data_IF_721693616968
#
_entry.id   IF_721693616968
#
_cell.length_a   1.000
_cell.length_b   1.000
_cell.length_c   1.000
_cell.angle_alpha   90.00
_cell.angle_beta   90.00
_cell.angle_gamma   90.00
#
_symmetry.space_group_name_H-M   'P 1'
#
loop_
_entity.id
_entity.type
_entity.pdbx_description
1 polymer ?
#
# COMPACT_ATOMS: atom_id res chain seq x y z
N UNK A 1 -49.29 39.49 7.94
CA UNK A 1 -48.17 39.26 7.02
C UNK A 1 -47.23 39.06 7.46
N UNK A 2 -46.56 37.97 7.65
CA UNK A 2 -44.90 37.95 7.62
C UNK A 2 -44.17 36.88 6.85
N UNK A 3 -42.86 37.47 6.76
CA UNK A 3 -42.33 37.00 5.74
C UNK A 3 -41.44 35.44 5.86
N UNK A 4 -41.29 34.79 4.96
CA UNK A 4 -39.50 33.98 4.42
C UNK A 4 -39.35 33.13 5.51
N UNK A 5 -39.07 32.12 4.78
CA UNK A 5 -37.86 31.25 3.88
C UNK A 5 -37.05 30.43 5.03
N UNK A 6 -37.14 29.27 5.33
CA UNK A 6 -35.94 28.25 6.74
C UNK A 6 -35.34 27.40 5.01
N UNK A 7 -34.15 27.74 4.61
CA UNK A 7 -32.87 26.57 4.54
C UNK A 7 -32.43 26.25 5.71
N UNK A 8 -32.18 25.17 6.38
CA UNK A 8 -30.95 24.87 6.91
C UNK A 8 -30.03 24.23 6.50
N UNK A 9 -28.54 24.91 6.20
CA UNK A 9 -27.73 24.55 6.39
C UNK A 9 -26.41 24.27 7.24
N UNK A 10 -26.57 23.08 7.78
CA UNK A 10 -25.52 22.79 8.61
C UNK A 10 -23.93 22.95 8.24
N UNK A 11 -22.83 23.65 8.46
CA UNK A 11 -21.83 23.92 8.40
C UNK A 11 -21.03 23.56 9.79
N UNK A 12 -20.27 22.19 9.65
CA UNK A 12 -19.36 22.03 11.40
C UNK A 12 -18.00 22.97 10.70
N UNK A 13 -17.73 23.90 11.87
CA UNK A 13 -16.57 24.28 11.80
C UNK A 13 -15.34 23.71 12.94
N UNK A 14 -14.28 23.20 12.61
CA UNK A 14 -13.77 22.67 13.75
C UNK A 14 -12.33 22.34 13.00
N UNK A 15 -11.30 23.31 12.75
CA UNK A 15 -10.12 23.99 13.74
C UNK A 15 -9.31 22.59 13.93
N UNK A 16 -8.12 22.72 13.30
CA UNK A 16 -6.78 22.48 13.49
C UNK A 16 -5.83 22.41 12.09
N UNK A 17 -5.68 22.99 10.99
CA UNK A 17 -4.99 22.19 10.39
C UNK A 17 -3.91 23.19 9.74
N UNK A 18 -3.17 23.19 11.05
CA UNK A 18 -1.36 23.78 11.01
C UNK A 18 -0.49 23.16 10.57
N UNK A 19 -0.61 21.61 11.10
CA UNK A 19 0.53 20.56 10.72
C UNK A 19 0.61 20.16 9.30
N UNK A 20 -0.57 20.06 9.21
CA UNK A 20 -0.63 19.45 7.40
C UNK A 20 0.20 20.82 6.40
N UNK A 21 0.01 21.90 6.35
CA UNK A 21 0.43 23.09 5.75
C UNK A 21 2.33 23.32 6.43
N UNK A 22 2.37 22.79 7.47
CA UNK A 22 4.04 22.93 7.60
C UNK A 22 4.87 22.17 6.99
N UNK A 23 4.51 20.80 7.07
CA UNK A 23 5.42 19.88 6.64
C UNK A 23 5.48 19.80 4.92
N UNK A 24 4.24 20.97 4.25
CA UNK A 24 3.95 20.78 3.16
C UNK A 24 5.46 21.80 2.56
N UNK A 25 5.26 23.13 3.70
CA UNK A 25 6.08 24.05 3.30
C UNK A 25 7.72 23.70 3.46
N UNK A 26 7.75 22.86 4.38
CA UNK A 26 9.31 22.17 5.10
C UNK A 26 9.92 21.54 3.78
N UNK A 27 9.01 20.35 2.92
CA UNK A 27 9.51 19.92 2.08
C UNK A 27 9.71 21.04 -0.03
N UNK A 28 8.74 21.96 0.75
CA UNK A 28 9.45 22.87 -1.06
C UNK A 28 11.01 23.49 -0.68
N UNK A 29 10.46 23.98 0.67
CA UNK A 29 11.91 24.60 1.13
C UNK A 29 13.27 23.77 1.27
N UNK A 30 13.50 22.41 1.44
CA UNK A 30 14.55 21.54 1.41
C UNK A 30 14.44 20.78 -0.19
N UNK A 31 13.97 21.19 -0.92
CA UNK A 31 13.76 20.31 -2.60
C UNK A 31 13.68 18.76 -2.20
N UNK A 32 13.26 18.31 -1.23
CA UNK A 32 13.14 16.80 -1.09
C UNK A 32 12.15 16.00 -1.38
N UNK A 33 12.02 15.83 -2.57
CA UNK A 33 10.43 15.20 -3.38
C UNK A 33 9.94 14.16 -2.05
N UNK A 34 8.75 14.00 -1.54
CA UNK A 34 8.09 13.27 -0.84
C UNK A 34 8.48 11.83 -1.36
N UNK A 35 8.85 10.95 -1.14
CA UNK A 35 9.16 9.84 -2.18
C UNK A 35 7.45 8.73 -0.89
N UNK A 36 6.88 8.98 -1.98
CA UNK A 36 5.59 8.18 -2.22
C UNK A 36 5.82 6.37 -2.21
N UNK A 37 5.50 5.36 -1.42
CA UNK A 37 5.98 4.38 -1.20
C UNK A 37 4.52 3.23 -2.02
N UNK A 38 3.22 4.27 -1.83
CA UNK A 38 1.87 3.76 -1.87
C UNK A 38 1.33 4.23 -3.74
N UNK A 39 0.47 3.17 -4.14
CA UNK A 39 -0.07 3.60 -4.76
C UNK A 39 -1.89 3.95 -4.66
N UNK A 40 -2.94 4.50 -4.63
CA UNK A 40 -3.99 4.73 -4.34
C UNK A 40 -4.89 3.64 -5.96
N UNK A 41 -5.35 2.77 -6.50
CA UNK A 41 -5.65 2.14 -7.48
C UNK A 41 -6.90 2.14 -7.32
N UNK A 42 -7.93 1.83 -6.17
CA UNK A 42 -9.00 1.84 -6.92
C UNK A 42 -9.63 2.68 -5.19
N UNK A 43 -10.97 3.39 -4.88
CA UNK A 43 -11.69 4.09 -3.89
C UNK A 43 -13.21 3.53 -4.11
N UNK A 44 -13.61 3.13 -3.21
CA UNK A 44 -15.28 3.05 -3.57
C UNK A 44 -15.86 3.35 -2.82
N UNK A 45 -16.99 4.28 -2.57
CA UNK A 45 -17.82 4.95 -1.43
C UNK A 45 -19.55 4.36 -2.06
N UNK A 46 -20.31 3.84 -0.69
CA UNK A 46 -21.69 3.62 -1.07
C UNK A 46 -22.77 4.79 -1.49
N UNK A 47 -22.01 6.24 -0.58
CA UNK A 47 -22.96 6.95 -0.94
C UNK A 47 -22.54 7.49 -2.54
N UNK A 48 -21.40 7.66 -2.97
CA UNK A 48 -20.81 8.59 -3.79
C UNK A 48 -19.67 7.88 -4.83
N UNK A 49 -20.20 8.07 -6.37
CA UNK A 49 -19.98 7.16 -7.23
C UNK A 49 -18.59 7.75 -7.11
N UNK A 50 -17.39 7.30 -7.21
CA UNK A 50 -15.84 7.78 -7.12
C UNK A 50 -15.42 8.67 -8.42
N UNK A 51 -15.17 9.62 -8.16
CA UNK A 51 -14.29 10.57 -9.53
C UNK A 51 -13.26 9.38 -9.76
N UNK A 52 -13.68 8.79 -11.03
CA UNK A 52 -12.16 8.47 -11.98
C UNK A 52 -10.71 9.24 -11.53
N UNK A 53 -10.49 10.69 -11.20
CA UNK A 53 -9.65 11.29 -10.57
C UNK A 53 -9.18 10.74 -9.45
N UNK A 54 -9.53 9.88 -8.33
CA UNK A 54 -8.27 8.98 -7.40
C UNK A 54 -7.83 8.22 -7.47
N UNK A 55 -8.09 6.86 -8.59
CA UNK A 55 -7.19 6.03 -9.10
C UNK A 55 -5.90 6.51 -9.43
N UNK A 56 -5.02 6.01 -9.41
CA UNK A 56 -3.73 6.19 -9.57
C UNK A 56 -2.81 6.86 -8.77
N UNK A 57 -3.33 7.71 -7.85
CA UNK A 57 -2.63 8.55 -7.30
C UNK A 57 -1.64 8.27 -6.09
N UNK A 58 -0.39 8.90 -6.69
CA UNK A 58 1.00 8.49 -5.72
C UNK A 58 0.52 8.40 -4.29
N UNK A 59 0.71 8.06 -2.96
CA UNK A 59 0.28 8.02 -1.67
C UNK A 59 1.35 7.35 -1.11
N UNK A 60 1.00 7.48 0.45
CA UNK A 60 1.73 6.70 1.48
C UNK A 60 0.75 6.11 2.81
N UNK A 61 0.78 4.94 2.91
CA UNK A 61 -0.09 4.85 3.99
C UNK A 61 0.46 4.52 5.48
N UNK A 62 0.48 5.42 6.23
CA UNK A 62 0.61 5.37 7.90
C UNK A 62 -0.20 4.44 8.75
N UNK A 63 0.35 3.70 9.19
CA UNK A 63 -0.26 2.83 10.15
C UNK A 63 0.02 3.38 11.46
N UNK A 64 -1.26 3.88 12.44
CA UNK A 64 -1.25 4.45 13.72
C UNK A 64 -2.10 3.73 14.74
N UNK A 65 -1.81 3.45 15.94
CA UNK A 65 -2.86 3.20 16.84
C UNK A 65 -4.32 2.83 16.84
N UNK A 66 -5.15 4.74 16.54
CA UNK A 66 -6.53 4.80 16.43
C UNK A 66 -6.91 4.39 15.01
N UNK A 67 -6.35 4.42 13.90
CA UNK A 67 -6.34 4.35 12.37
C UNK A 67 -5.43 4.24 11.78
N UNK A 68 -5.91 4.33 10.26
CA UNK A 68 -4.89 4.11 8.90
C UNK A 68 -5.15 5.37 8.33
N UNK A 69 -4.09 6.12 8.04
CA UNK A 69 -4.14 7.50 7.44
C UNK A 69 -3.41 7.46 5.94
N UNK A 70 -4.10 7.38 4.44
CA UNK A 70 -3.53 7.33 3.94
C UNK A 70 -3.36 8.71 2.94
N UNK A 71 -2.24 9.33 2.77
CA UNK A 71 -1.36 10.71 2.66
C UNK A 71 -0.82 10.05 1.94
N UNK A 72 -1.46 11.51 0.38
CA UNK A 72 -0.92 11.86 -0.77
C UNK A 72 -1.91 13.25 -1.13
N UNK A 73 -1.31 13.36 -2.79
CA UNK A 73 -2.68 14.62 -3.13
C UNK A 73 -3.60 14.28 -3.97
N UNK A 74 -4.63 13.87 -3.49
CA UNK A 74 -6.16 13.34 -3.98
C UNK A 74 -6.69 14.81 -4.90
N UNK A 75 -6.91 15.86 -4.24
CA UNK A 75 -7.56 16.96 -5.01
C UNK A 75 -6.54 17.96 -4.15
N UNK A 76 -6.95 19.18 -4.34
CA UNK A 76 -6.29 20.66 -4.29
C UNK A 76 -6.40 20.94 -2.45
N UNK A 77 -7.41 20.36 -2.09
CA UNK A 77 -7.78 20.60 -0.48
C UNK A 77 -7.83 19.44 0.55
N UNK A 78 -7.92 18.31 -0.37
CA UNK A 78 -7.69 16.69 0.34
C UNK A 78 -6.16 16.24 -0.14
N UNK A 79 -5.34 16.15 0.86
CA UNK A 79 -4.16 15.64 1.30
C UNK A 79 -4.00 13.76 1.43
N UNK A 80 -5.45 14.04 3.03
CA UNK A 80 -5.59 12.96 3.70
C UNK A 80 -6.57 11.95 3.45
N UNK A 81 -6.86 10.61 3.50
CA UNK A 81 -7.79 9.97 3.95
C UNK A 81 -7.55 9.60 5.35
N UNK A 82 -8.23 9.82 6.15
CA UNK A 82 -8.02 9.32 7.73
C UNK A 82 -9.23 8.03 7.44
N UNK A 83 -9.06 6.87 8.15
CA UNK A 83 -9.79 6.05 8.42
C UNK A 83 -9.62 5.39 9.84
N UNK A 84 -10.17 5.57 10.48
CA UNK A 84 -10.72 4.93 12.26
C UNK A 84 -10.97 3.46 12.18
N UNK A 85 -10.11 2.97 12.91
CA UNK A 85 -9.68 1.74 13.47
C UNK A 85 -11.03 0.95 13.94
N UNK A 86 -12.10 1.68 14.17
CA UNK A 86 -13.81 1.05 14.49
C UNK A 86 -14.14 0.95 13.13
N UNK A 87 -14.32 1.36 12.37
CA UNK A 87 -14.53 1.37 11.06
C UNK A 87 -13.62 0.30 9.72
N UNK A 88 -12.93 -0.12 10.46
CA UNK A 88 -12.19 -0.89 9.53
C UNK A 88 -12.93 -2.62 9.68
N UNK A 89 -13.81 -2.52 9.08
CA UNK A 89 -14.39 -4.10 9.01
C UNK A 89 -13.25 -5.09 8.41
N UNK A 90 -12.04 -5.47 8.11
CA UNK A 90 -11.03 -5.97 7.33
C UNK A 90 -9.84 -5.02 6.31
N UNK A 91 -8.43 -5.97 6.85
CA UNK A 91 -7.60 -5.59 6.50
C UNK A 91 -7.18 -6.82 5.26
N UNK A 92 -7.45 -7.16 4.22
CA UNK A 92 -6.48 -8.15 3.47
C UNK A 92 -5.39 -7.66 2.83
N UNK A 93 -3.94 -8.27 2.79
CA UNK A 93 -2.97 -7.87 2.18
C UNK A 93 -2.36 -9.15 1.46
N UNK A 94 -2.24 -8.66 -0.04
CA UNK A 94 -2.02 -9.72 -0.85
C UNK A 94 -0.48 -9.19 -1.09
N UNK A 95 0.03 -11.11 -0.80
CA UNK A 95 1.53 -10.83 -1.56
C UNK A 95 1.84 -10.77 -2.68
N UNK A 96 2.87 -9.98 -3.17
CA UNK A 96 3.26 -10.27 -4.99
C UNK A 96 3.49 -11.69 -4.91
N UNK A 97 3.96 -12.24 -6.01
CA UNK A 97 4.42 -13.29 -6.64
C UNK A 97 6.13 -12.93 -6.55
N UNK A 98 6.75 -14.27 -5.78
CA UNK A 98 7.83 -14.14 -6.15
C UNK A 98 8.32 -15.01 -7.32
N UNK A 99 9.23 -14.02 -8.09
CA UNK A 99 9.92 -14.39 -9.34
C UNK A 99 11.13 -14.88 -9.39
N UNK A 100 11.69 -15.93 -9.39
CA UNK A 100 12.78 -15.85 -9.52
C UNK A 100 13.62 -16.50 -10.74
N UNK A 101 14.11 -16.23 -11.14
CA UNK A 101 14.97 -16.10 -12.80
C UNK A 101 16.74 -15.72 -12.54
N UNK A 102 17.39 -16.67 -12.15
CA UNK A 102 18.93 -16.84 -12.20
C UNK A 102 19.61 -17.08 -13.53
N UNK A 103 20.31 -16.33 -14.22
CA UNK A 103 21.18 -17.57 -15.42
C UNK A 103 21.72 -18.22 -14.58
N UNK A 104 22.79 -19.30 -15.17
CA UNK A 104 23.56 -20.22 -14.84
C UNK A 104 25.14 -19.80 -14.26
N UNK A 105 25.49 -20.20 -13.12
CA UNK A 105 26.80 -20.01 -12.43
C UNK A 105 26.49 -18.58 -11.64
N UNK A 106 25.27 -17.90 -11.78
CA UNK A 106 25.30 -16.47 -11.07
C UNK A 106 24.98 -16.82 -9.61
N UNK A 107 25.86 -15.68 -8.48
CA UNK A 107 25.67 -16.25 -6.83
C UNK A 107 24.84 -17.04 -6.14
N UNK A 108 23.54 -16.64 -6.95
CA UNK A 108 22.45 -16.86 -5.95
C UNK A 108 21.60 -17.93 -6.76
N UNK A 109 22.34 -18.43 -8.14
CA UNK A 109 21.94 -19.83 -8.57
C UNK A 109 22.46 -20.75 -7.80
N UNK A 110 23.97 -20.28 -7.68
CA UNK A 110 24.47 -21.70 -6.96
C UNK A 110 24.00 -22.14 -5.64
N UNK A 111 23.86 -21.02 -4.81
CA UNK A 111 23.34 -20.60 -3.65
C UNK A 111 22.00 -21.47 -3.53
N UNK A 112 20.99 -21.20 -4.32
CA UNK A 112 19.35 -21.69 -4.48
C UNK A 112 19.79 -22.84 -4.76
N UNK A 113 20.65 -23.63 -6.02
CA UNK A 113 20.90 -25.51 -5.95
C UNK A 113 21.38 -25.21 -4.67
N UNK A 114 22.16 -25.04 -3.57
CA UNK A 114 22.71 -25.93 -2.45
C UNK A 114 21.91 -25.47 -1.48
N UNK A 115 20.51 -25.30 -1.81
CA UNK A 115 19.49 -25.28 -0.83
C UNK A 115 19.23 -24.20 0.22
N UNK A 116 19.72 -23.23 -0.23
CA UNK A 116 19.84 -21.87 0.61
C UNK A 116 18.40 -21.12 0.35
N UNK A 117 17.91 -20.67 1.53
CA UNK A 117 16.54 -20.38 1.39
C UNK A 117 16.91 -18.73 0.39
N UNK A 118 16.23 -18.74 -0.40
CA UNK A 118 15.87 -17.44 -1.59
C UNK A 118 15.92 -16.04 -0.68
N UNK A 119 15.25 -15.84 0.26
CA UNK A 119 15.41 -14.71 0.98
C UNK A 119 16.70 -14.18 1.28
N UNK A 120 17.83 -15.25 1.60
CA UNK A 120 19.14 -15.12 1.43
C UNK A 120 19.82 -14.63 0.74
N UNK A 121 19.66 -15.85 -0.57
CA UNK A 121 20.65 -16.13 -1.87
C UNK A 121 19.87 -14.66 -2.33
N UNK A 122 18.79 -14.25 -2.49
CA UNK A 122 18.84 -12.87 -2.96
C UNK A 122 19.60 -11.36 -2.80
N UNK A 123 20.29 -11.53 -1.97
CA UNK A 123 21.20 -10.63 -1.58
C UNK A 123 22.96 -10.81 -2.30
N UNK A 124 23.11 -12.02 -2.91
CA UNK A 124 23.88 -11.81 -3.74
C UNK A 124 23.45 -12.35 -5.38
N UNK A 125 22.07 -11.31 -5.75
CA UNK A 125 21.76 -11.30 -7.19
C UNK A 125 23.06 -10.50 -7.67
N UNK A 126 23.19 -10.67 -9.26
CA UNK A 126 23.94 -9.63 -9.92
C UNK A 126 23.19 -8.87 -11.03
N UNK A 127 21.79 -9.47 -11.19
CA UNK A 127 21.21 -8.56 -12.09
C UNK A 127 19.73 -8.36 -11.46
N UNK A 128 19.14 -7.21 -11.29
CA UNK A 128 17.52 -6.69 -10.21
C UNK A 128 16.41 -7.86 -10.97
N UNK A 129 16.58 -8.35 -12.16
CA UNK A 129 15.82 -9.15 -12.86
C UNK A 129 16.18 -10.54 -12.10
N UNK A 130 17.10 -11.17 -11.75
CA UNK A 130 16.92 -12.34 -10.96
C UNK A 130 15.95 -12.89 -9.98
N UNK A 131 15.81 -11.59 -9.11
CA UNK A 131 15.24 -12.08 -7.80
C UNK A 131 13.90 -10.75 -8.21
N UNK A 132 12.14 -10.79 -7.89
CA UNK A 132 11.75 -9.76 -8.07
C UNK A 132 10.55 -10.44 -7.07
N UNK A 133 10.07 -9.96 -5.91
CA UNK A 133 8.40 -9.52 -5.98
C UNK A 133 7.57 -8.82 -6.24
N UNK A 134 6.50 -9.25 -7.22
CA UNK A 134 5.80 -8.35 -7.52
C UNK A 134 4.94 -7.49 -6.87
N UNK A 135 4.06 -6.27 -7.01
CA UNK A 135 3.50 -5.79 -6.63
C UNK A 135 2.68 -6.03 -5.13
N UNK A 136 3.05 -5.66 -3.80
CA UNK A 136 1.73 -5.91 -2.90
C UNK A 136 0.52 -5.40 -2.96
N UNK A 137 -0.80 -5.69 -3.05
CA UNK A 137 -2.02 -4.99 -2.85
C UNK A 137 -2.46 -5.14 -1.45
N UNK A 138 -3.23 -4.04 -0.83
CA UNK A 138 -3.33 -3.56 -0.04
C UNK A 138 -4.75 -3.27 0.06
N UNK A 139 -5.85 -4.19 1.09
CA UNK A 139 -7.40 -3.99 0.21
C UNK A 139 -7.90 -3.52 1.84
N UNK A 140 -8.23 -2.23 1.90
CA UNK A 140 -8.80 -2.12 3.01
C UNK A 140 -10.46 -1.85 3.20
N UNK A 141 -11.36 -2.65 4.05
CA UNK A 141 -12.78 -2.61 3.47
C UNK A 141 -13.51 -2.21 4.70
N UNK A 142 -13.88 -1.02 4.82
CA UNK A 142 -14.98 -0.33 5.63
C UNK A 142 -15.92 -0.66 5.58
N UNK A 143 -16.88 -0.32 6.79
CA UNK A 143 -18.67 -0.07 5.95
C UNK A 143 -19.51 0.94 4.78
N UNK A 144 -18.85 1.79 4.81
CA UNK A 144 -19.21 2.87 4.04
C UNK A 144 -18.40 3.00 2.43
N UNK A 145 -16.74 2.72 2.50
CA UNK A 145 -16.13 2.70 1.64
C UNK A 145 -14.72 1.34 1.63
N UNK A 146 -14.40 1.76 0.83
CA UNK A 146 -13.36 0.52 0.24
C UNK A 146 -12.00 1.09 -0.39
N UNK A 147 -10.75 0.63 0.09
CA UNK A 147 -9.54 1.51 -0.28
C UNK A 147 -8.75 -0.22 -1.16
N UNK A 148 -8.17 -0.16 -2.23
CA UNK A 148 -7.80 -0.40 -2.92
C UNK A 148 -5.80 0.34 -3.13
N UNK A 149 -4.72 -0.41 -2.53
CA UNK A 149 -3.82 0.22 -2.69
C UNK A 149 -2.53 -1.02 -3.21
N UNK A 150 -1.56 -0.53 -3.66
CA UNK A 150 -0.67 -1.20 -4.07
C UNK A 150 0.90 -0.73 -3.93
N UNK A 151 1.75 -1.35 -3.62
CA UNK A 151 3.30 -1.46 -3.12
C UNK A 151 4.31 -2.00 -3.46
N UNK A 152 5.46 -1.61 -3.20
CA UNK A 152 6.63 -2.73 -3.79
C UNK A 152 6.35 -3.69 -2.86
N UNK A 153 6.69 -5.13 -3.71
CA UNK A 153 6.41 -6.16 -2.96
C UNK A 153 7.40 -6.60 -2.21
N UNK A 154 8.53 -6.73 -1.71
CA UNK A 154 9.48 -6.31 -0.35
C UNK A 154 8.99 -5.73 0.86
N UNK A 155 7.24 -4.95 0.60
CA UNK A 155 6.78 -4.26 1.74
C UNK A 155 6.13 -5.00 2.72
N UNK A 156 6.12 -6.13 1.99
CA UNK A 156 4.53 -6.77 2.67
C UNK A 156 4.97 -7.44 4.09
N UNK A 157 6.09 -8.03 4.50
CA UNK A 157 6.37 -8.29 5.89
C UNK A 157 6.25 -7.45 6.78
N UNK A 158 7.20 -6.27 6.16
CA UNK A 158 7.17 -4.81 7.37
C UNK A 158 5.69 -3.69 7.51
N UNK A 159 4.54 -4.18 6.61
CA UNK A 159 3.39 -3.71 6.80
C UNK A 159 2.32 -4.67 7.89
N UNK A 160 2.90 -6.14 7.48
CA UNK A 160 2.22 -7.01 8.10
C UNK A 160 2.40 -6.90 10.01
N UNK A 161 3.97 -6.95 9.72
CA UNK A 161 4.83 -6.62 11.23
C UNK A 161 3.87 -5.34 12.01
N UNK A 162 3.67 -4.40 11.08
CA UNK A 162 3.20 -2.59 11.78
C UNK A 162 1.86 -3.02 12.05
N UNK A 163 1.03 -3.50 11.20
CA UNK A 163 -0.60 -3.61 11.60
C UNK A 163 -0.89 -4.51 12.87
N UNK A 164 -0.29 -6.17 12.94
CA UNK A 164 0.02 -6.97 14.24
C UNK A 164 0.85 -6.32 15.31
N UNK A 165 1.52 -5.49 15.26
CA UNK A 165 2.12 -4.84 16.44
C UNK A 165 1.08 -3.57 16.91
N UNK A 166 0.33 -2.90 16.07
CA UNK A 166 -0.78 -1.85 16.39
C UNK A 166 -2.25 -2.36 17.09
N UNK A 167 -2.33 -4.02 17.32
CA UNK A 167 -3.40 -4.45 17.54
C UNK A 167 -4.56 -4.36 16.78
N UNK A 168 -3.92 -4.52 15.19
CA UNK A 168 -5.00 -5.18 13.80
C UNK A 168 -5.24 -6.61 13.99
N UNK A 169 -6.47 -7.21 14.70
CA UNK A 169 -7.17 -8.35 14.43
C UNK A 169 -7.69 -9.06 13.44
N UNK A 170 -8.56 -7.96 12.34
CA UNK A 170 -8.96 -8.34 11.43
C UNK A 170 -8.23 -8.26 10.18
N UNK A 171 -7.32 -8.80 10.14
CA UNK A 171 -6.01 -8.88 8.87
C UNK A 171 -6.28 -10.18 8.30
N UNK A 172 -6.26 -10.28 7.24
CA UNK A 172 -6.18 -11.47 5.62
C UNK A 172 -5.35 -11.37 5.12
N UNK A 173 -4.72 -12.74 5.37
CA UNK A 173 -3.20 -12.53 4.54
C UNK A 173 -3.27 -13.34 3.43
N UNK A 174 -2.90 -13.11 2.34
CA UNK A 174 -2.99 -14.18 0.97
C UNK A 174 -1.32 -14.01 0.62
N UNK A 175 -1.27 -15.21 0.18
CA UNK A 175 0.24 -15.68 -1.00
C UNK A 175 0.13 -16.04 -2.19
N UNK A 176 0.35 -15.25 -3.00
CA UNK A 176 0.29 -15.78 -4.45
C UNK A 176 1.41 -16.59 -4.72
N UNK A 177 1.55 -17.76 -5.75
CA UNK A 177 2.00 -19.00 -5.88
C UNK A 177 3.65 -17.97 -6.28
N UNK A 178 4.52 -18.62 -5.96
CA UNK A 178 6.36 -18.69 -6.09
C UNK A 178 6.05 -19.46 -7.07
N UNK A 179 7.31 -18.59 -8.20
CA UNK A 179 7.23 -18.99 -9.29
C UNK A 179 9.45 -19.50 -9.72
N UNK A 180 9.61 -20.32 -9.34
CA UNK A 180 11.41 -20.54 -9.49
C UNK A 180 11.42 -21.30 -10.92
N UNK A 181 11.84 -20.66 -11.90
CA UNK A 181 12.40 -20.96 -13.05
C UNK A 181 13.44 -22.26 -12.96
N UNK A 182 14.15 -21.78 -11.96
CA UNK A 182 15.14 -23.25 -12.00
C UNK A 182 14.44 -24.64 -11.99
N UNK A 183 13.28 -24.39 -11.37
CA UNK A 183 13.09 -26.07 -11.13
C UNK A 183 12.03 -26.30 -12.56
N UNK A 184 11.79 -25.30 -13.21
CA UNK A 184 11.01 -25.68 -14.52
C UNK A 184 11.62 -25.98 -15.81
N UNK A 185 13.27 -25.50 -15.58
CA UNK A 185 14.36 -25.86 -16.80
C UNK A 185 14.55 -27.37 -16.56
N UNK A 186 14.54 -27.72 -14.81
CA UNK A 186 14.90 -29.44 -14.66
C UNK A 186 13.62 -30.07 -15.55
N UNK A 187 12.75 -29.88 -15.51
CA UNK A 187 11.21 -30.60 -16.40
C UNK A 187 11.05 -30.85 -18.03
N UNK A 188 11.98 -29.75 -18.64
CA UNK A 188 11.86 -29.71 -19.89
C UNK A 188 13.51 -30.72 -20.20
N UNK A 189 14.68 -30.64 -19.44
CA UNK A 189 15.82 -31.69 -19.70
C UNK A 189 15.75 -32.71 -19.45
N UNK A 190 13.74 -33.26 -19.59
CA UNK A 190 13.86 -35.07 -19.51
C UNK A 190 13.43 -35.33 -20.17
#
# INVERSE_FOLDING_TARGET
MNNSKLRLAMGVKGSTNSHAGELNLLSKWTGKKSRYHYRLIDYKNKQHKTDVLLSQTKCNLEVLPQGLMVVGNFTEKDSIIPILKNEIESITLIRGKEVIDTFYMSPMYILSKLGIPNRISRHLKVYPSEYKITETRVHIKCEDYELRLITDGNRFSKLHRSLKKLGYTNLKLLERPKLNLLQYRRALDL
#
